data_IF_790246482636
#
_entry.id   IF_790246482636
#
_cell.length_a   1.000
_cell.length_b   1.000
_cell.length_c   1.000
_cell.angle_alpha   90.00
_cell.angle_beta   90.00
_cell.angle_gamma   90.00
#
_symmetry.space_group_name_H-M   'P 1'
#
loop_
_entity.id
_entity.type
_entity.pdbx_description
1 polymer ?
#
# COMPACT_ATOMS: atom_id res chain seq x y z
N UNK A 1 4.47 -1.77 17.70
CA UNK A 1 4.36 -1.57 16.16
C UNK A 1 3.69 -2.07 15.60
N UNK A 2 3.10 -0.78 14.90
CA UNK A 2 1.58 -1.11 13.58
C UNK A 2 2.30 -2.09 12.98
N UNK A 3 1.90 -2.94 12.68
CA UNK A 3 1.80 -3.80 11.55
C UNK A 3 0.97 -3.91 10.92
N UNK A 4 1.14 -3.56 9.50
CA UNK A 4 -0.18 -3.44 8.07
C UNK A 4 0.18 -5.12 8.14
N UNK A 5 -0.91 -5.51 8.54
CA UNK A 5 -1.57 -7.02 8.47
C UNK A 5 -1.30 -7.40 6.72
N UNK A 6 -1.31 -8.56 6.30
CA UNK A 6 -1.51 -8.83 4.97
C UNK A 6 -0.69 -10.36 4.97
N UNK A 7 -1.13 -10.79 3.47
CA UNK A 7 -0.51 -11.78 3.04
C UNK A 7 0.72 -11.87 2.71
N UNK A 8 1.77 -12.78 3.02
CA UNK A 8 3.08 -13.11 2.12
C UNK A 8 3.51 -14.46 1.66
N UNK A 9 3.67 -14.26 0.09
CA UNK A 9 3.85 -15.32 -0.10
C UNK A 9 5.50 -15.14 -0.78
N UNK A 10 6.20 -16.30 -0.80
CA UNK A 10 7.78 -16.72 -1.03
C UNK A 10 7.56 -17.67 -1.95
N UNK A 11 8.42 -17.38 -2.81
CA UNK A 11 8.39 -18.68 -4.68
C UNK A 11 9.96 -18.02 -5.01
N UNK A 12 10.78 -19.28 -4.79
CA UNK A 12 12.09 -19.10 -5.59
C UNK A 12 12.88 -20.55 -4.82
N UNK A 13 14.33 -20.20 -5.46
CA UNK A 13 14.75 -21.47 -5.28
C UNK A 13 16.31 -20.37 -3.66
N UNK A 14 16.47 -21.55 -2.80
CA UNK A 14 17.66 -21.08 -1.84
C UNK A 14 18.54 -22.00 -1.76
N UNK A 15 20.17 -21.94 -2.06
CA UNK A 15 20.89 -23.10 -1.96
C UNK A 15 21.53 -22.50 -0.60
N UNK A 16 21.55 -23.72 0.09
CA UNK A 16 21.98 -23.93 1.50
C UNK A 16 23.88 -24.08 1.92
N UNK A 17 24.02 -24.82 0.87
CA UNK A 17 25.74 -24.74 0.24
C UNK A 17 26.17 -23.37 0.31
N UNK A 18 26.08 -22.52 -0.95
CA UNK A 18 26.44 -21.39 -1.43
C UNK A 18 26.18 -19.89 -0.49
N UNK A 19 25.22 -20.48 0.12
CA UNK A 19 24.17 -19.50 1.40
C UNK A 19 23.93 -18.36 0.17
N UNK A 20 23.40 -18.89 -1.06
CA UNK A 20 22.38 -17.66 -1.82
C UNK A 20 21.16 -18.12 -2.30
N UNK A 21 20.10 -16.87 -2.17
CA UNK A 21 19.18 -16.73 -2.30
C UNK A 21 18.47 -15.96 -3.66
N UNK A 22 17.27 -16.88 -4.45
CA UNK A 22 16.81 -16.40 -5.48
C UNK A 22 15.36 -16.52 -5.37
N UNK A 23 14.64 -15.61 -5.24
CA UNK A 23 13.30 -15.65 -4.55
C UNK A 23 12.20 -14.49 -4.93
N UNK A 24 11.17 -14.41 -5.61
CA UNK A 24 10.08 -13.58 -5.12
C UNK A 24 8.98 -13.64 -4.07
N UNK A 25 9.10 -12.14 -3.77
CA UNK A 25 8.15 -12.30 -2.52
C UNK A 25 6.89 -11.46 -2.89
N UNK A 26 6.08 -11.92 -2.76
CA UNK A 26 4.76 -10.84 -3.42
C UNK A 26 3.92 -11.00 -1.56
N UNK A 27 3.54 -9.54 -1.45
CA UNK A 27 2.99 -8.80 -0.26
C UNK A 27 1.39 -8.52 -0.93
N UNK A 28 0.87 -8.88 -0.04
CA UNK A 28 -0.59 -8.80 0.01
C UNK A 28 -1.28 -7.91 1.08
N UNK A 29 -1.39 -6.73 1.03
CA UNK A 29 -1.55 -6.27 2.25
C UNK A 29 -3.07 -6.23 2.64
N UNK A 30 -3.74 -6.42 3.59
CA UNK A 30 -5.22 -6.41 4.46
C UNK A 30 -5.58 -5.32 4.56
N UNK A 31 -6.82 -5.04 3.39
CA UNK A 31 -6.87 -3.16 3.28
C UNK A 31 -8.46 -3.05 4.31
N UNK A 32 -8.96 -4.40 5.02
CA UNK A 32 -9.19 -4.10 6.39
C UNK A 32 -8.54 -4.21 7.75
N UNK A 33 -7.33 -4.00 7.88
CA UNK A 33 -7.40 -3.93 9.14
C UNK A 33 -6.31 -2.11 9.58
N UNK A 34 -6.63 -1.42 8.79
CA UNK A 34 -5.37 -0.28 8.88
C UNK A 34 -6.08 0.97 7.63
N UNK A 35 -6.13 2.07 8.21
CA UNK A 35 -6.64 3.14 7.22
C UNK A 35 -6.16 3.36 6.43
N UNK A 36 -6.70 4.14 5.00
CA UNK A 36 -6.01 4.37 4.18
C UNK A 36 -5.83 6.08 4.08
N UNK A 37 -4.12 5.98 4.55
CA UNK A 37 -3.30 7.22 4.04
C UNK A 37 -3.82 8.12 3.42
N UNK A 38 -4.72 8.72 3.57
CA UNK A 38 -5.18 10.11 2.63
C UNK A 38 -4.75 11.86 3.41
N UNK A 39 -3.37 11.86 3.36
CA UNK A 39 -2.84 12.76 3.95
C UNK A 39 -2.45 13.93 2.71
N UNK A 40 -3.11 14.07 1.94
CA UNK A 40 -2.76 14.85 1.01
C UNK A 40 -3.07 15.89 1.23
N UNK A 41 -3.52 16.96 1.84
CA UNK A 41 -4.84 17.61 1.91
C UNK A 41 -3.97 18.83 2.74
N UNK A 42 -3.02 18.48 3.22
CA UNK A 42 -2.52 19.72 4.74
C UNK A 42 -1.40 20.51 4.20
N UNK A 43 -1.39 21.11 2.95
CA UNK A 43 -0.15 21.99 2.61
C UNK A 43 -0.71 23.39 1.99
N UNK A 44 -1.80 23.27 1.54
CA UNK A 44 -2.39 24.89 1.26
C UNK A 44 -4.03 25.07 1.40
N UNK A 45 -4.83 25.38 1.95
CA UNK A 45 -6.46 25.91 2.08
C UNK A 45 -6.63 26.99 1.67
N UNK A 46 -5.67 27.87 1.10
CA UNK A 46 -6.32 29.72 1.22
C UNK A 46 -6.93 29.47 -0.42
N UNK A 47 -6.32 28.69 -1.29
CA UNK A 47 -6.65 28.46 -2.63
C UNK A 47 -8.26 27.68 -2.66
N UNK A 48 -8.70 26.84 -1.65
CA UNK A 48 -9.69 26.05 -1.47
C UNK A 48 -11.27 26.54 -1.85
N UNK A 49 -11.36 27.84 -1.74
CA UNK A 49 -12.90 28.41 -1.82
C UNK A 49 -13.16 28.18 -3.13
N UNK A 50 -12.67 27.76 -4.16
CA UNK A 50 -13.22 28.19 -5.63
C UNK A 50 -13.40 26.78 -6.33
N UNK A 51 -13.61 25.56 -5.40
CA UNK A 51 -13.55 24.43 -6.35
C UNK A 51 -14.90 23.41 -5.74
N UNK A 52 -15.02 23.40 -4.51
CA UNK A 52 -16.52 22.89 -4.47
C UNK A 52 -17.55 22.88 -4.64
N UNK A 53 -18.12 23.96 -5.53
CA UNK A 53 -19.11 23.77 -5.68
C UNK A 53 -19.87 23.71 -7.07
N UNK A 54 -18.94 22.45 -7.72
CA UNK A 54 -18.80 21.76 -8.85
C UNK A 54 -19.25 19.88 -8.11
N UNK A 55 -20.59 19.70 -8.62
CA UNK A 55 -20.55 18.35 -8.71
C UNK A 55 -20.20 17.47 -9.10
N UNK A 56 -19.84 16.60 -8.41
CA UNK A 56 -19.54 15.11 -8.42
C UNK A 56 -20.14 13.97 -7.33
N UNK A 57 -21.17 13.72 -7.38
CA UNK A 57 -21.70 12.20 -7.06
C UNK A 57 -20.15 10.75 -7.33
N UNK A 58 -19.33 11.06 -7.43
CA UNK A 58 -18.34 10.22 -7.90
C UNK A 58 -17.61 9.70 -6.55
N UNK A 59 -18.15 8.01 -6.08
CA UNK A 59 -17.03 7.99 -5.50
C UNK A 59 -15.76 8.00 -5.30
N UNK A 60 -15.10 8.67 -4.42
CA UNK A 60 -13.67 8.97 -3.83
C UNK A 60 -12.93 6.99 -4.42
N UNK A 61 -12.55 7.19 -5.74
CA UNK A 61 -11.82 5.66 -6.22
C UNK A 61 -10.58 6.04 -5.77
N UNK A 62 -10.26 5.59 -5.01
CA UNK A 62 -9.08 6.05 -4.36
C UNK A 62 -8.15 4.77 -4.94
N UNK A 63 -6.92 4.87 -5.80
CA UNK A 63 -6.36 4.12 -6.28
C UNK A 63 -5.33 3.48 -5.41
N UNK A 64 -5.61 2.13 -4.70
CA UNK A 64 -5.13 1.48 -3.36
C UNK A 64 -4.01 0.46 -4.38
N UNK A 65 -2.50 0.13 -3.65
CA UNK A 65 -1.91 -0.48 -3.79
C UNK A 65 -2.58 -1.98 -2.98
N UNK A 66 -2.71 -2.96 -4.12
CA UNK A 66 -3.50 -3.99 -3.62
C UNK A 66 -2.19 -5.36 -3.82
N UNK A 67 -1.01 -5.50 -4.17
CA UNK A 67 -0.40 -5.94 -4.46
C UNK A 67 0.90 -5.90 -4.46
N UNK A 68 2.55 -6.12 -3.84
CA UNK A 68 3.84 -5.74 -4.12
C UNK A 68 4.53 -7.02 -4.68
N UNK A 69 4.97 -6.86 -5.63
CA UNK A 69 6.00 -8.36 -5.92
C UNK A 69 7.66 -7.51 -5.40
N UNK A 70 8.63 -8.37 -4.74
CA UNK A 70 9.72 -7.77 -4.61
C UNK A 70 10.51 -9.62 -5.07
N UNK A 71 11.67 -8.75 -5.93
CA UNK A 71 12.73 -10.03 -6.30
C UNK A 71 14.03 -9.82 -4.98
N UNK A 72 14.18 -11.06 -4.55
CA UNK A 72 15.40 -10.94 -3.66
C UNK A 72 16.45 -12.31 -4.28
N UNK A 73 17.35 -10.87 -3.96
CA UNK A 73 18.40 -11.88 -5.07
C UNK A 73 19.51 -11.58 -4.21
N UNK A 74 20.58 -13.02 -3.89
CA UNK A 74 22.28 -12.80 -3.05
C UNK A 74 22.20 -13.68 -2.16
N UNK A 75 23.54 -13.36 -0.98
CA UNK A 75 24.05 -13.68 -0.05
C UNK A 75 22.66 -13.80 1.00
N UNK A 76 22.06 -14.60 1.29
CA UNK A 76 21.46 -15.16 2.71
C UNK A 76 21.40 -14.07 3.73
N UNK A 77 22.66 -13.53 4.05
CA UNK A 77 23.00 -12.26 5.06
C UNK A 77 22.68 -11.18 4.75
N UNK A 78 22.43 -10.79 3.22
CA UNK A 78 22.32 -9.49 2.97
C UNK A 78 21.88 -9.85 2.08
N UNK A 79 20.93 -9.99 1.27
CA UNK A 79 20.55 -10.26 0.20
C UNK A 79 19.79 -8.70 -0.38
N UNK A 80 19.60 -8.70 -1.76
CA UNK A 80 19.46 -7.34 -2.48
C UNK A 80 18.01 -7.62 -2.40
N UNK A 81 16.62 -6.96 -2.30
CA UNK A 81 15.83 -6.47 -2.76
C UNK A 81 15.33 -5.43 -3.54
N UNK A 82 14.73 -5.99 -4.32
CA UNK A 82 14.48 -4.82 -5.54
C UNK A 82 12.94 -5.15 -5.92
N UNK A 83 12.13 -4.24 -6.06
CA UNK A 83 10.74 -4.16 -6.54
C UNK A 83 10.67 -4.56 -8.00
N UNK A 84 9.79 -5.41 -7.91
CA UNK A 84 9.68 -5.75 -9.42
C UNK A 84 8.42 -5.69 -10.14
N UNK A 85 7.27 -5.53 -9.34
CA UNK A 85 5.99 -4.88 -9.72
C UNK A 85 4.94 -4.63 -8.46
N UNK A 86 3.86 -4.00 -9.17
CA UNK A 86 2.83 -3.30 -8.14
C UNK A 86 1.40 -3.14 -8.96
N UNK A 87 0.85 -3.32 -8.00
CA UNK A 87 -0.40 -3.95 -8.36
C UNK A 87 -1.16 -2.93 -7.76
N UNK A 88 -2.37 -2.46 -8.63
CA UNK A 88 -3.47 -1.26 -7.96
C UNK A 88 -4.76 -1.65 -8.15
N UNK A 89 -5.67 -1.50 -7.34
CA UNK A 89 -6.61 -1.71 -7.19
C UNK A 89 -7.36 -0.27 -7.13
N UNK A 90 -9.17 -0.27 -7.23
CA UNK A 90 -10.18 0.81 -7.31
C UNK A 90 -10.95 0.03 -5.95
N UNK A 91 -10.50 0.80 -4.72
CA UNK A 91 -11.00 0.25 -3.43
C UNK A 91 -12.15 1.67 -3.25
N UNK A 92 -13.31 1.93 -3.23
CA UNK A 92 -14.24 2.17 -2.70
C UNK A 92 -14.22 2.72 -0.77
N UNK A 93 -13.84 3.27 -0.22
CA UNK A 93 -13.79 3.83 0.94
C UNK A 93 -14.86 3.37 1.52
N UNK A 94 -15.27 2.12 2.36
CA UNK A 94 -15.96 2.30 3.57
C UNK A 94 -16.40 3.95 4.59
N UNK A 95 -17.94 3.85 4.66
CA UNK A 95 -18.11 4.78 5.30
C UNK A 95 -18.07 5.27 6.75
N UNK A 96 -17.22 3.97 7.08
CA UNK A 96 -16.99 3.93 8.73
C UNK A 96 -15.35 4.68 8.87
N UNK A 97 -14.62 4.49 7.38
CA UNK A 97 -13.27 4.86 7.95
C UNK A 97 -13.21 6.33 7.43
N UNK A 98 -14.20 6.86 6.51
CA UNK A 98 -14.99 8.44 6.42
C UNK A 98 -15.03 9.45 7.95
N UNK A 99 -15.69 8.72 8.96
CA UNK A 99 -15.39 9.18 9.87
C UNK A 99 -14.17 9.39 10.97
N UNK A 100 -13.39 8.90 10.97
CA UNK A 100 -12.38 8.97 11.93
C UNK A 100 -11.05 9.72 11.07
N UNK A 101 -11.19 10.12 9.65
CA UNK A 101 -10.28 10.98 9.07
C UNK A 101 -10.95 12.45 9.31
N UNK A 102 -12.03 12.71 10.08
CA UNK A 102 -12.87 13.67 9.96
C UNK A 102 -12.94 14.17 11.75
N UNK A 103 -12.35 13.11 12.52
CA UNK A 103 -13.17 12.51 13.89
C UNK A 103 -11.16 13.30 14.54
N UNK A 104 -10.02 13.62 13.91
CA UNK A 104 -8.90 14.35 14.77
C UNK A 104 -9.07 15.49 14.07
N UNK A 105 -10.12 16.09 14.82
CA UNK A 105 -10.15 17.66 15.25
C UNK A 105 -9.36 17.89 16.41
#
# INVERSE_FOLDING_TARGET
MDSISGDLSIKGLANLNTQMVDAEVTFSPDLTSGLPMLTAFAVAPQTALYVLAISTVVAPVVEVITQVTYEVKGPMNSPQVREKSRRKGDYEIPNEYRKEAQAGK
#
